data_IF_502014800759
#
_entry.id   IF_502014800759
#
_cell.length_a   1.000
_cell.length_b   1.000
_cell.length_c   1.000
_cell.angle_alpha   90.00
_cell.angle_beta   90.00
_cell.angle_gamma   90.00
#
_symmetry.space_group_name_H-M   'P 1'
#
loop_
_entity.id
_entity.type
_entity.pdbx_description
1 polymer ?
#
# COMPACT_ATOMS: atom_id res chain seq x y z
N UNK A 1 0.03 -34.27 -22.47
CA UNK A 1 1.05 -33.76 -21.82
C UNK A 1 1.40 -32.05 -22.86
N UNK A 2 1.11 -30.47 -21.81
CA UNK A 2 1.44 -30.46 -20.72
C UNK A 2 0.69 -29.00 -20.31
N UNK A 3 -0.03 -29.02 -19.34
CA UNK A 3 -0.75 -28.02 -18.44
C UNK A 3 0.45 -27.21 -17.68
N UNK A 4 -0.02 -25.63 -18.98
CA UNK A 4 1.06 -24.73 -18.11
C UNK A 4 0.79 -24.13 -16.48
N UNK A 5 2.47 -24.40 -16.05
CA UNK A 5 2.49 -24.73 -14.86
C UNK A 5 1.74 -23.41 -14.17
N UNK A 6 1.50 -23.38 -12.96
CA UNK A 6 1.27 -22.77 -11.85
C UNK A 6 2.15 -20.97 -12.47
N UNK A 7 3.42 -21.58 -12.33
CA UNK A 7 4.59 -20.49 -12.56
C UNK A 7 4.32 -19.81 -14.10
N UNK A 8 4.38 -20.22 -15.33
CA UNK A 8 3.83 -19.94 -16.50
C UNK A 8 2.93 -18.84 -16.29
N UNK A 9 1.83 -19.14 -15.80
CA UNK A 9 0.95 -18.08 -15.62
C UNK A 9 1.49 -16.80 -14.60
N UNK A 10 2.43 -17.03 -13.68
CA UNK A 10 2.64 -15.43 -12.88
C UNK A 10 3.91 -14.67 -13.89
N UNK A 11 4.71 -15.51 -14.99
CA UNK A 11 5.75 -15.10 -15.54
C UNK A 11 5.11 -14.15 -16.67
N UNK A 12 3.69 -14.14 -17.00
CA UNK A 12 3.10 -13.52 -18.06
C UNK A 12 2.66 -12.46 -17.69
N UNK A 13 2.67 -12.28 -16.08
CA UNK A 13 1.81 -11.04 -15.68
C UNK A 13 2.76 -10.13 -14.44
N UNK A 14 4.27 -11.03 -14.61
CA UNK A 14 5.07 -10.50 -12.93
C UNK A 14 5.78 -9.41 -13.42
N UNK A 15 6.27 -9.02 -12.68
CA UNK A 15 7.93 -7.72 -12.61
C UNK A 15 8.27 -7.90 -13.80
N UNK A 16 8.97 -9.55 -14.28
CA UNK A 16 9.69 -9.74 -15.44
C UNK A 16 9.36 -9.59 -16.57
N UNK A 17 8.05 -9.81 -16.78
CA UNK A 17 7.59 -9.26 -18.16
C UNK A 17 7.27 -7.79 -18.04
N UNK A 18 6.91 -6.92 -16.75
CA UNK A 18 6.75 -5.52 -17.29
C UNK A 18 8.40 -4.77 -17.29
N UNK A 19 9.56 -5.29 -17.13
CA UNK A 19 10.67 -4.91 -17.25
C UNK A 19 11.00 -5.21 -19.25
N UNK A 20 10.74 -6.77 -19.48
CA UNK A 20 11.32 -6.73 -20.64
C UNK A 20 10.24 -6.17 -21.40
N UNK A 21 8.87 -5.98 -21.60
CA UNK A 21 8.16 -5.82 -22.13
C UNK A 21 7.63 -4.22 -22.36
N UNK A 22 7.59 -4.22 -20.56
CA UNK A 22 7.32 -2.18 -20.80
C UNK A 22 8.25 -1.43 -20.67
N UNK A 23 8.83 -1.74 -20.10
CA UNK A 23 10.33 -0.92 -19.41
C UNK A 23 11.10 0.02 -20.85
N UNK A 24 11.35 -1.06 -21.62
CA UNK A 24 11.94 -0.34 -22.82
C UNK A 24 11.17 0.77 -23.97
N UNK A 25 9.81 0.62 -23.58
CA UNK A 25 9.29 1.42 -24.16
C UNK A 25 9.40 2.84 -23.62
N UNK A 26 9.08 2.71 -21.91
CA UNK A 26 8.91 3.66 -21.53
C UNK A 26 10.77 4.54 -21.22
N UNK A 27 11.84 3.93 -21.70
CA UNK A 27 12.71 4.09 -21.12
C UNK A 27 13.46 5.74 -21.89
N UNK A 28 12.97 5.65 -23.11
CA UNK A 28 13.19 6.74 -24.17
C UNK A 28 12.44 8.40 -23.33
N UNK A 29 11.66 8.12 -22.97
CA UNK A 29 11.40 9.13 -22.21
C UNK A 29 10.96 9.22 -20.12
N UNK A 30 12.26 8.55 -19.93
CA UNK A 30 12.00 8.26 -18.51
C UNK A 30 12.49 9.51 -17.86
N UNK A 31 13.12 10.44 -18.21
CA UNK A 31 13.51 12.02 -17.70
C UNK A 31 12.04 12.69 -17.77
N UNK A 32 11.01 12.45 -18.81
CA UNK A 32 10.18 13.41 -19.29
C UNK A 32 8.97 12.68 -17.77
N UNK A 33 8.82 11.73 -17.28
CA UNK A 33 7.94 11.00 -16.47
C UNK A 33 8.50 10.91 -15.10
N UNK A 34 9.88 11.55 -15.34
CA UNK A 34 10.38 11.53 -13.46
C UNK A 34 11.09 10.11 -13.08
N UNK A 35 11.15 9.73 -13.98
CA UNK A 35 11.41 7.82 -13.12
C UNK A 35 12.84 8.04 -12.89
N UNK A 36 13.01 6.72 -11.70
CA UNK A 36 13.97 6.19 -10.84
C UNK A 36 14.23 5.24 -11.45
N UNK A 37 15.70 4.64 -11.62
CA UNK A 37 16.32 3.20 -11.98
C UNK A 37 17.13 3.08 -10.41
N UNK A 38 17.21 2.02 -9.74
CA UNK A 38 18.39 2.32 -9.15
C UNK A 38 18.87 0.33 -8.58
N UNK A 39 19.90 0.25 -8.43
CA UNK A 39 19.84 -0.92 -7.99
C UNK A 39 19.95 -1.03 -6.43
N UNK A 40 19.77 -2.11 -5.96
CA UNK A 40 19.18 -2.22 -4.13
C UNK A 40 20.93 -3.09 -3.87
N UNK A 41 21.60 -2.31 -3.01
CA UNK A 41 22.76 -3.54 -2.58
C UNK A 41 22.47 -4.27 -0.74
N UNK A 42 22.52 -4.89 -0.85
CA UNK A 42 22.51 -5.19 0.30
C UNK A 42 22.68 -4.32 1.83
N UNK A 43 21.74 -4.05 2.75
CA UNK A 43 21.87 -3.23 3.47
C UNK A 43 21.24 -1.83 3.47
N UNK A 44 21.24 -2.11 2.02
CA UNK A 44 20.63 -0.59 1.63
C UNK A 44 19.10 -0.70 1.72
N UNK A 45 18.48 0.93 2.08
CA UNK A 45 16.99 1.03 2.52
C UNK A 45 16.73 1.73 1.26
N UNK A 46 15.40 1.30 0.63
CA UNK A 46 14.76 2.08 -0.41
C UNK A 46 13.02 2.71 0.24
N UNK A 47 12.87 4.22 0.18
CA UNK A 47 11.78 4.61 0.68
C UNK A 47 10.99 4.50 -0.65
N UNK A 48 9.69 3.90 -0.70
CA UNK A 48 8.87 4.61 -1.37
C UNK A 48 7.74 5.72 -1.57
N UNK A 49 7.70 6.62 -1.72
CA UNK A 49 6.76 7.45 -1.62
C UNK A 49 5.51 7.37 -1.73
N UNK A 50 4.39 7.45 -1.23
CA UNK A 50 2.76 7.12 -1.27
C UNK A 50 2.35 7.50 -2.54
N UNK A 51 1.78 6.73 -3.45
CA UNK A 51 1.31 7.19 -5.13
C UNK A 51 2.56 6.98 -6.15
N UNK A 52 3.72 6.37 -5.65
CA UNK A 52 4.70 6.34 -6.82
C UNK A 52 3.95 4.44 -7.24
N UNK A 53 4.51 4.66 -8.81
CA UNK A 53 4.28 2.92 -9.52
C UNK A 53 5.52 2.71 -8.94
N UNK A 54 6.09 1.77 -8.33
CA UNK A 54 7.00 1.04 -8.74
C UNK A 54 6.74 -0.43 -9.19
N UNK A 55 8.40 -1.00 -9.67
CA UNK A 55 8.76 -2.71 -9.97
C UNK A 55 10.17 -3.01 -9.47
N UNK A 56 9.80 -3.81 -9.17
CA UNK A 56 10.88 -4.18 -8.42
C UNK A 56 11.83 -5.73 -9.24
N UNK A 57 12.81 -6.14 -9.29
CA UNK A 57 13.47 -7.03 -10.35
C UNK A 57 14.90 -8.06 -9.06
N UNK A 58 14.34 -8.78 -8.89
CA UNK A 58 15.10 -9.57 -8.03
C UNK A 58 16.39 -10.17 -8.89
N UNK A 59 17.54 -9.47 -9.19
CA UNK A 59 18.89 -10.11 -10.24
C UNK A 59 20.12 -11.05 -10.42
N UNK A 60 19.78 -11.25 -8.15
CA UNK A 60 20.92 -12.31 -8.34
C UNK A 60 19.99 -13.34 -7.91
N UNK A 61 21.01 -14.67 -7.63
CA UNK A 61 20.31 -15.62 -7.59
C UNK A 61 19.53 -16.15 -6.53
N UNK A 62 20.10 -15.28 -5.29
CA UNK A 62 19.08 -15.07 -4.11
C UNK A 62 18.99 -13.74 -3.78
N UNK A 63 17.88 -13.22 -3.47
CA UNK A 63 17.43 -12.20 -2.78
C UNK A 63 16.05 -12.11 -1.16
N UNK A 64 16.47 -11.42 -0.19
CA UNK A 64 15.73 -11.99 1.23
C UNK A 64 15.30 -9.89 1.28
N UNK A 65 14.42 -9.82 1.10
CA UNK A 65 14.00 -8.39 1.79
C UNK A 65 13.37 -8.23 2.88
N UNK A 66 12.83 -6.85 3.51
CA UNK A 66 11.88 -6.86 4.67
C UNK A 66 11.59 -5.72 4.18
N UNK A 67 9.89 -5.27 3.55
CA UNK A 67 9.31 -4.44 3.63
C UNK A 67 7.96 -4.21 4.68
N UNK A 68 7.71 -2.57 4.53
CA UNK A 68 6.67 -2.03 5.74
C UNK A 68 5.90 -0.95 5.31
N UNK A 69 4.63 -1.22 4.94
CA UNK A 69 3.71 -0.30 4.38
C UNK A 69 3.63 0.77 5.10
N UNK A 70 3.60 2.11 5.62
CA UNK A 70 3.53 2.86 6.61
C UNK A 70 2.66 4.03 6.17
N UNK A 71 1.93 4.89 7.17
CA UNK A 71 1.21 5.70 6.81
C UNK A 71 2.23 6.81 7.43
N UNK A 72 2.48 7.85 6.74
CA UNK A 72 3.43 9.43 7.59
C UNK A 72 1.95 9.79 8.12
N UNK A 73 2.44 10.91 9.39
CA UNK A 73 1.50 12.02 9.52
C UNK A 73 0.94 12.74 8.22
N UNK A 74 1.93 13.29 7.25
CA UNK A 74 1.03 13.65 6.16
C UNK A 74 0.43 13.48 4.99
N UNK A 75 0.63 12.25 5.38
CA UNK A 75 0.03 10.93 4.31
C UNK A 75 -1.64 10.81 5.10
N UNK A 76 -2.07 10.92 6.38
CA UNK A 76 -2.78 10.67 7.05
C UNK A 76 -4.21 10.89 7.10
N UNK A 77 -4.61 12.16 6.63
CA UNK A 77 -5.77 12.77 6.22
C UNK A 77 -6.26 12.00 4.51
N UNK A 78 -5.41 11.69 4.01
CA UNK A 78 -5.62 11.62 2.20
C UNK A 78 -5.85 9.82 2.68
N UNK A 79 -4.74 8.90 3.46
CA UNK A 79 -5.04 7.47 3.69
C UNK A 79 -6.18 7.15 4.21
N UNK A 80 -6.94 8.32 5.53
CA UNK A 80 -7.84 8.16 6.10
C UNK A 80 -9.36 8.42 5.20
N UNK A 81 -9.11 9.06 4.68
CA UNK A 81 -10.47 9.86 3.49
C UNK A 81 -10.45 8.84 2.77
N UNK A 82 -9.38 8.26 2.38
CA UNK A 82 -9.85 6.92 1.37
C UNK A 82 -10.28 6.19 1.72
N UNK A 83 -9.72 5.26 3.06
CA UNK A 83 -10.33 4.15 3.64
C UNK A 83 -11.71 4.77 4.35
N UNK A 84 -12.15 5.71 5.02
CA UNK A 84 -14.02 5.95 4.87
C UNK A 84 -14.53 5.75 3.71
N UNK A 85 -13.72 5.74 2.60
CA UNK A 85 -14.59 5.80 0.92
C UNK A 85 -14.87 4.20 0.96
N UNK A 86 -13.28 3.55 1.15
CA UNK A 86 -13.48 2.35 0.42
C UNK A 86 -13.87 1.29 1.68
N UNK A 87 -14.20 1.61 3.24
CA UNK A 87 -14.36 0.47 4.04
C UNK A 87 -14.77 1.47 5.11
N UNK A 88 -15.67 2.05 5.50
CA UNK A 88 -16.05 3.02 6.36
C UNK A 88 -16.12 2.16 8.09
N UNK A 89 -16.52 1.04 8.42
CA UNK A 89 -16.13 0.37 8.93
C UNK A 89 -14.44 0.27 9.58
N UNK A 90 -13.63 -0.12 8.80
CA UNK A 90 -12.46 -0.09 9.26
C UNK A 90 -11.36 1.47 9.92
N UNK A 91 -12.44 2.20 8.90
CA UNK A 91 -12.02 3.83 9.50
C UNK A 91 -12.47 4.19 10.40
N UNK A 92 -13.67 3.93 11.04
CA UNK A 92 -14.04 4.05 12.07
C UNK A 92 -13.60 3.64 13.48
N UNK A 93 -13.14 1.96 13.10
CA UNK A 93 -12.18 1.57 14.00
C UNK A 93 -11.09 2.35 14.22
N UNK A 94 -10.17 2.57 12.90
CA UNK A 94 -9.05 3.06 12.46
C UNK A 94 -8.93 4.25 13.88
N UNK A 95 -9.73 5.09 13.89
CA UNK A 95 -10.29 6.35 14.13
C UNK A 95 -10.77 5.75 15.77
N UNK A 96 -11.04 5.18 16.50
CA UNK A 96 -11.05 4.55 17.77
C UNK A 96 -9.28 4.28 18.49
N UNK A 97 -8.97 3.61 17.45
CA UNK A 97 -7.42 3.35 17.69
C UNK A 97 -6.56 4.79 18.16
N UNK A 98 -6.85 5.19 17.17
CA UNK A 98 -6.30 6.88 17.18
C UNK A 98 -6.05 7.66 18.32
N UNK A 99 -7.35 7.90 18.54
CA UNK A 99 -7.83 8.55 19.72
C UNK A 99 -7.43 8.01 21.18
N UNK A 100 -7.21 6.42 20.90
CA UNK A 100 -6.22 6.29 22.10
C UNK A 100 -5.14 5.97 22.16
N UNK A 101 -4.24 5.78 21.14
CA UNK A 101 -2.63 5.81 21.09
C UNK A 101 -2.00 6.86 20.28
N UNK A 102 -2.75 7.91 19.47
CA UNK A 102 -2.51 8.96 18.81
C UNK A 102 -2.71 10.03 18.96
N UNK A 103 -3.67 10.29 20.04
CA UNK A 103 -4.36 11.51 20.19
C UNK A 103 -4.03 12.86 18.94
N UNK A 104 -2.66 13.34 19.05
CA UNK A 104 -2.06 14.22 18.05
C UNK A 104 -2.50 13.86 16.44
N UNK A 105 -2.41 12.68 16.48
CA UNK A 105 -2.72 12.29 15.07
C UNK A 105 -4.28 12.62 15.06
N UNK A 106 -5.20 12.61 15.55
CA UNK A 106 -6.47 12.40 15.46
C UNK A 106 -6.93 13.99 15.28
N UNK A 107 -5.83 14.94 15.90
CA UNK A 107 -6.10 16.50 15.70
C UNK A 107 -5.71 16.83 14.76
N UNK A 108 -4.65 16.18 13.90
CA UNK A 108 -4.41 16.71 12.93
C UNK A 108 -5.62 15.96 11.58
N UNK A 109 -5.94 15.29 11.84
CA UNK A 109 -7.19 14.71 11.04
C UNK A 109 -8.04 15.41 11.03
N UNK A 110 -8.61 15.98 12.24
CA UNK A 110 -9.80 17.19 12.38
C UNK A 110 -9.11 17.97 11.59
N UNK A 111 -7.93 18.71 11.89
CA UNK A 111 -8.03 20.02 10.89
C UNK A 111 -7.82 19.76 10.09
N UNK A 112 -7.19 18.96 8.93
CA UNK A 112 -7.05 18.53 7.57
C UNK A 112 -8.59 18.14 6.72
N UNK A 113 -9.29 16.96 7.14
CA UNK A 113 -10.14 15.99 7.07
C UNK A 113 -11.33 15.89 7.77
N UNK A 114 -12.22 16.92 8.28
CA UNK A 114 -13.00 17.00 9.18
C UNK A 114 -14.29 16.23 9.14
N UNK A 115 -14.64 16.40 7.47
CA UNK A 115 -15.91 15.40 6.87
C UNK A 115 -15.76 14.02 7.42
N UNK A 116 -14.53 13.62 7.21
CA UNK A 116 -13.96 12.36 6.88
C UNK A 116 -14.49 11.55 8.62
N UNK A 117 -13.76 12.46 9.43
CA UNK A 117 -13.25 12.39 10.91
C UNK A 117 -14.97 12.28 11.59
N UNK A 118 -15.71 13.21 11.15
CA UNK A 118 -17.34 13.39 11.42
C UNK A 118 -18.12 12.12 10.97
N UNK A 119 -18.14 11.87 9.98
CA UNK A 119 -18.35 10.50 9.43
C UNK A 119 -18.08 9.50 9.85
N UNK A 120 -16.72 8.71 10.18
CA UNK A 120 -16.22 7.83 11.17
C UNK A 120 -16.96 7.69 12.34
N UNK A 121 -17.12 8.54 13.09
CA UNK A 121 -17.94 9.22 14.62
C UNK A 121 -19.38 9.09 14.23
N UNK A 122 -19.90 9.73 13.86
CA UNK A 122 -21.24 9.34 13.19
C UNK A 122 -21.45 7.78 12.99
N UNK A 123 -20.69 6.89 12.47
CA UNK A 123 -20.94 5.60 12.33
C UNK A 123 -20.86 5.07 13.58
N UNK A 124 -21.67 4.74 14.64
CA UNK A 124 -21.53 3.72 15.63
C UNK A 124 -22.03 2.59 15.27
N UNK A 125 -20.87 1.43 14.19
CA UNK A 125 -20.79 0.49 14.68
C UNK A 125 -20.47 -0.69 15.89
N UNK A 126 -21.55 -0.52 16.45
CA UNK A 126 -21.10 -1.68 18.30
C UNK A 126 -21.37 -2.97 17.28
N UNK A 127 -20.13 -4.01 17.23
CA UNK A 127 -20.07 -5.17 16.37
C UNK A 127 -21.23 -6.51 17.63
N UNK A 128 -22.22 -6.89 17.15
CA UNK A 128 -23.24 -8.17 17.54
C UNK A 128 -21.71 -8.93 17.70
N UNK A 129 -21.10 -8.97 19.30
CA UNK A 129 -19.86 -10.26 19.29
C UNK A 129 -18.64 -9.61 19.80
N UNK A 130 -18.46 -9.39 20.94
CA UNK A 130 -17.42 -9.17 21.75
C UNK A 130 -15.80 -9.60 21.03
N UNK A 131 -15.15 -8.28 21.58
CA UNK A 131 -13.44 -8.76 21.39
C UNK A 131 -13.46 -9.76 20.77
N UNK A 132 -13.15 -10.33 19.64
CA UNK A 132 -12.80 -11.35 19.10
C UNK A 132 -11.27 -11.38 18.75
N UNK A 133 -10.55 -12.10 19.64
CA UNK A 133 -8.93 -12.55 18.69
C UNK A 133 -8.60 -11.69 17.38
N UNK A 134 -7.95 -10.61 17.83
CA UNK A 134 -7.41 -9.91 16.72
C UNK A 134 -6.41 -10.38 15.97
N UNK A 135 -6.79 -11.52 14.79
CA UNK A 135 -5.50 -12.02 13.81
C UNK A 135 -5.68 -10.02 13.23
N UNK A 136 -4.20 -9.63 12.95
CA UNK A 136 -4.23 -8.97 11.79
C UNK A 136 -4.16 -9.58 10.68
N UNK A 137 -4.69 -9.57 10.00
CA UNK A 137 -4.88 -10.04 8.42
C UNK A 137 -4.06 -8.80 7.53
N UNK A 138 -2.83 -9.02 7.40
CA UNK A 138 -2.49 -7.81 6.25
C UNK A 138 -2.65 -8.34 4.97
N UNK A 139 -3.77 -7.83 4.32
CA UNK A 139 -3.69 -8.32 3.02
C UNK A 139 -2.94 -7.08 2.39
N UNK A 140 -2.02 -7.14 1.79
CA UNK A 140 -1.26 -6.03 0.91
C UNK A 140 -1.65 -7.04 -0.27
N UNK A 141 -2.62 -6.04 -1.16
CA UNK A 141 -2.70 -5.79 -2.49
C UNK A 141 -1.48 -5.34 -3.48
N UNK A 142 -0.57 -6.43 -3.59
CA UNK A 142 -0.02 -6.54 -4.92
C UNK A 142 -0.78 -6.63 -6.28
N UNK A 143 -0.60 -5.94 -6.96
CA UNK A 143 -1.18 -5.85 -8.49
C UNK A 143 -2.55 -5.31 -8.64
N UNK A 144 -2.62 -3.94 -8.76
CA UNK A 144 -3.92 -3.51 -10.02
C UNK A 144 -2.87 -3.40 -11.03
N UNK A 145 -2.81 -5.07 -11.98
CA UNK A 145 -2.72 -5.12 -13.30
C UNK A 145 -3.62 -4.54 -14.03
N UNK A 146 -3.34 -3.69 -14.85
CA UNK A 146 -3.88 -2.95 -16.18
C UNK A 146 -4.29 -4.41 -16.99
#
# INVERSE_FOLDING_TARGET
AEGTSHYDKLVATGAGYWWERVFPGLKARAAELGMVECYQEEGEMIYVPQGWWHAVLNVSDWTVALTHNLVLRKALPTAFSTQQRVNPIYATRWLRCLKHFSPDAVAHLRELAPEAVGTAESDEYEPEGGCGDWRMATIMNAVDSL
#
